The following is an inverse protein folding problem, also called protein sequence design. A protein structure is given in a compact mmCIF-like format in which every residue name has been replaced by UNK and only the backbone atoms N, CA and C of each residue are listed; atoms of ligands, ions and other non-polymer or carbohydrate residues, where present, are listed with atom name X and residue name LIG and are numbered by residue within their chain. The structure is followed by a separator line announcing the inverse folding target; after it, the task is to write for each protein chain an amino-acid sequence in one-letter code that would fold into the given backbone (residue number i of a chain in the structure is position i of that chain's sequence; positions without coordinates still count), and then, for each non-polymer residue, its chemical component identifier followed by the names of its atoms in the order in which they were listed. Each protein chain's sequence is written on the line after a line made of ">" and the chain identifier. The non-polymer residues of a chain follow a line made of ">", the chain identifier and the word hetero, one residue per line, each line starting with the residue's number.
data_IF_987429382510
#
_entry.id   IF_987429382510
#
_cell.length_a   1.000
_cell.length_b   1.000
_cell.length_c   1.000
_cell.angle_alpha   90.00
_cell.angle_beta   90.00
_cell.angle_gamma   90.00
#
_symmetry.space_group_name_H-M   'P 1'
#
loop_
_entity.id
_entity.type
_entity.pdbx_description
1 polymer ?
#
# COMPACT_ATOMS: atom_id res chain seq x y z
N UNK A 1 -1.98 -1.63 -8.69
CA UNK A 1 -1.77 -2.61 -7.50
C UNK A 1 -2.64 -2.35 -6.58
N UNK A 2 -3.26 -3.46 -6.47
CA UNK A 2 -4.80 -3.48 -5.64
C UNK A 2 -4.53 -4.13 -4.14
N UNK A 3 -4.47 -3.18 -3.31
CA UNK A 3 -4.23 -3.41 -1.82
C UNK A 3 -5.86 -3.85 -1.38
N UNK A 4 -5.69 -4.79 -0.80
CA UNK A 4 -7.00 -5.67 -0.18
C UNK A 4 -7.98 -5.58 -1.54
N UNK A 5 -8.08 -6.47 -2.23
CA UNK A 5 -8.91 -6.91 -3.41
C UNK A 5 -9.99 -7.51 -2.62
N UNK A 6 -10.02 -8.91 -2.11
CA UNK A 6 -10.31 -9.88 -1.34
C UNK A 6 -10.27 -9.82 0.33
N UNK A 7 -10.30 -8.31 1.27
CA UNK A 7 -10.70 -9.08 2.94
C UNK A 7 -11.57 -9.52 3.06
N UNK A 8 -11.13 -11.23 3.31
CA UNK A 8 -12.62 -11.61 4.11
C UNK A 8 -12.95 -11.01 5.05
N UNK A 9 -14.20 -10.39 5.50
CA UNK A 9 -15.06 -10.10 6.86
C UNK A 9 -13.90 -10.32 7.75
N UNK A 10 -13.38 -11.61 7.89
CA UNK A 10 -12.95 -12.66 8.95
C UNK A 10 -11.27 -11.88 9.77
N UNK A 11 -10.78 -11.25 8.64
CA UNK A 11 -9.44 -10.26 9.05
C UNK A 11 -9.92 -9.18 9.68
N UNK A 12 -10.75 -8.69 11.04
CA UNK A 12 -10.33 -7.46 11.39
C UNK A 12 -9.38 -6.83 11.82
N UNK A 13 -8.24 -6.94 12.10
CA UNK A 13 -7.44 -6.65 12.10
C UNK A 13 -6.00 -7.13 11.47
N UNK A 14 -4.68 -6.01 11.32
CA UNK A 14 -3.68 -7.17 10.82
C UNK A 14 -2.57 -5.82 10.18
N UNK A 15 -1.36 -6.43 10.41
CA UNK A 15 -0.28 -5.57 9.63
C UNK A 15 0.43 -6.21 8.60
N UNK A 16 1.07 -5.91 8.01
CA UNK A 16 1.87 -6.46 6.52
C UNK A 16 2.66 -5.93 6.53
N UNK A 17 3.98 -6.16 6.42
CA UNK A 17 5.14 -5.25 6.18
C UNK A 17 6.27 -6.01 5.71
N UNK A 18 6.51 -5.27 4.61
CA UNK A 18 7.56 -5.70 3.19
C UNK A 18 6.68 -6.28 2.11
N UNK A 19 5.77 -5.91 1.47
CA UNK A 19 5.25 -6.29 0.36
C UNK A 19 5.57 -5.73 -0.59
N UNK A 20 6.74 -6.59 -1.39
CA UNK A 20 7.76 -6.04 -2.31
C UNK A 20 6.68 -5.93 -4.00
N UNK A 21 6.04 -5.03 -4.22
CA UNK A 21 5.69 -4.46 -5.40
C UNK A 21 6.35 -4.12 -6.80
N UNK A 22 5.62 -4.67 -7.84
CA UNK A 22 6.21 -4.67 -9.05
C UNK A 22 6.90 -3.53 -9.89
N UNK A 23 7.88 -3.38 -9.74
CA UNK A 23 8.79 -2.36 -9.83
C UNK A 23 10.10 -1.72 -8.57
N UNK A 24 10.52 -2.81 -7.69
CA UNK A 24 11.43 -2.44 -6.85
C UNK A 24 10.63 -1.85 -5.65
N UNK A 25 9.62 -1.40 -5.34
CA UNK A 25 9.25 -0.59 -4.48
C UNK A 25 8.74 -2.03 -3.16
N UNK A 26 8.59 -1.42 -2.23
CA UNK A 26 8.02 -1.95 -0.67
C UNK A 26 7.05 -1.43 0.36
N UNK A 27 6.08 -2.10 0.18
CA UNK A 27 4.79 -1.19 0.84
C UNK A 27 4.50 -2.26 2.34
N UNK A 28 3.94 -1.51 3.43
CA UNK A 28 4.27 -1.82 4.73
C UNK A 28 2.29 -1.67 5.10
N UNK A 29 1.63 -2.21 5.04
CA UNK A 29 0.09 -1.69 5.34
C UNK A 29 0.17 -2.03 6.87
N UNK A 30 -1.26 -1.35 7.43
CA UNK A 30 -1.87 -2.01 8.89
C UNK A 30 -3.09 -1.66 8.31
N UNK A 31 -4.27 -2.11 8.99
CA UNK A 31 -5.62 -2.21 8.53
C UNK A 31 -6.36 -2.34 9.95
N UNK A 32 -7.29 -1.75 10.30
CA UNK A 32 -8.27 -2.33 11.43
C UNK A 32 -9.54 -1.89 11.53
N UNK A 33 -10.47 -3.12 12.10
CA UNK A 33 -11.74 -2.90 11.70
C UNK A 33 -12.30 -3.13 9.81
N UNK A 34 -11.37 -3.52 9.14
CA UNK A 34 -11.83 -3.79 7.73
C UNK A 34 -11.05 -2.70 7.25
N UNK A 35 -10.67 -1.45 8.12
CA UNK A 35 -10.20 -0.25 7.34
C UNK A 35 -8.88 -0.15 7.32
N UNK A 36 -8.42 0.51 6.34
CA UNK A 36 -6.58 0.90 5.99
C UNK A 36 -6.59 1.88 7.24
N UNK A 37 -5.35 1.51 8.17
CA UNK A 37 -5.18 2.49 9.26
C UNK A 37 -4.09 3.47 8.62
N UNK A 38 -2.76 2.74 8.02
CA UNK A 38 -1.67 3.02 7.68
C UNK A 38 -1.30 2.65 6.42
N UNK A 39 -0.68 3.16 5.33
CA UNK A 39 0.28 2.23 4.48
C UNK A 39 1.19 3.22 4.31
N UNK A 40 2.36 2.46 4.21
CA UNK A 40 3.75 2.99 4.14
C UNK A 40 4.53 2.67 2.90
N UNK A 41 4.27 3.95 1.96
CA UNK A 41 5.28 3.01 0.72
C UNK A 41 6.69 3.67 0.61
N UNK A 42 7.42 2.42 0.20
CA UNK A 42 9.04 2.70 0.09
C UNK A 42 9.63 2.54 -1.26
N UNK A 43 9.73 3.36 -2.04
CA UNK A 43 10.55 3.25 -3.05
C UNK A 43 11.84 3.38 -3.35
N UNK A 44 12.54 1.74 -3.82
CA UNK A 44 13.88 1.52 -4.10
C UNK A 44 14.66 2.02 -4.96
N UNK A 45 13.33 2.10 -6.00
CA UNK A 45 13.71 3.00 -7.41
C UNK A 45 12.42 3.82 -8.01
N UNK A 46 12.87 4.79 -9.01
CA UNK A 46 11.98 5.69 -9.85
C UNK A 46 10.93 4.79 -10.15
N UNK A 47 9.72 4.93 -9.93
CA UNK A 47 8.58 4.20 -9.87
C UNK A 47 7.11 4.92 -10.48
N UNK A 48 6.40 5.11 -11.50
CA UNK A 48 5.01 5.23 -10.89
C UNK A 48 4.09 4.23 -11.25
N UNK A 49 3.46 4.39 -9.88
CA UNK A 49 3.09 2.68 -9.86
C UNK A 49 1.11 3.65 -8.91
N UNK A 50 0.27 3.11 -9.73
CA UNK A 50 -1.22 3.31 -9.45
C UNK A 50 -1.52 2.40 -8.33
N UNK A 51 -1.75 2.77 -7.30
CA UNK A 51 -2.10 2.28 -6.17
C UNK A 51 -3.41 2.48 -6.30
N UNK A 52 -4.47 1.48 -5.67
CA UNK A 52 -5.51 1.16 -5.83
C UNK A 52 -5.91 0.34 -4.68
N UNK A 53 -7.09 1.21 -4.08
CA UNK A 53 -7.39 0.37 -2.51
C UNK A 53 -9.08 0.42 -2.58
N UNK A 54 -9.68 -0.23 -2.71
CA UNK A 54 -11.16 -0.88 -3.14
C UNK A 54 -11.47 0.07 -4.06
N UNK A 55 -12.43 0.89 -4.40
CA UNK A 55 -12.47 1.96 -4.94
C UNK A 55 -11.80 2.95 -5.73
N UNK A 56 -10.98 2.95 -4.60
CA UNK A 56 -10.08 4.76 -5.29
C UNK A 56 -8.61 4.22 -5.73
N UNK A 57 -8.44 4.78 -7.04
CA UNK A 57 -7.18 4.84 -7.60
C UNK A 57 -6.60 6.06 -7.11
N UNK A 58 -5.19 5.79 -6.90
CA UNK A 58 -4.20 7.47 -6.61
C UNK A 58 -3.21 6.96 -7.32
N UNK A 59 -2.37 7.62 -8.62
CA UNK A 59 -1.15 7.92 -9.12
C UNK A 59 -0.67 8.01 -8.26
N UNK A 60 0.88 7.54 -7.57
CA UNK A 60 2.38 7.89 -6.82
C UNK A 60 3.45 7.68 -7.77
N UNK A 61 3.91 9.02 -8.42
CA UNK A 61 5.16 8.91 -8.75
C UNK A 61 5.96 9.00 -7.36
N UNK A 62 6.64 7.86 -7.58
CA UNK A 62 8.20 8.00 -5.89
C UNK A 62 9.32 7.89 -6.72
N UNK A 63 10.37 8.91 -5.99
CA UNK A 63 11.47 8.51 -6.50
C UNK A 63 12.51 7.67 -5.86
N UNK A 64 13.49 6.84 -6.07
CA UNK A 64 14.47 5.96 -5.35
C UNK A 64 15.03 6.86 -4.32
N UNK A 65 14.49 6.00 -3.18
CA UNK A 65 14.55 6.39 -2.24
C UNK A 65 13.24 7.40 -1.20
N UNK A 66 12.15 7.42 -2.11
CA UNK A 66 11.56 8.22 -1.41
C UNK A 66 10.76 7.28 -0.38
N UNK A 67 10.26 7.91 0.34
CA UNK A 67 8.85 7.36 1.49
C UNK A 67 7.83 7.71 1.54
N UNK A 68 6.50 7.58 1.86
CA UNK A 68 5.27 8.27 1.61
C UNK A 68 4.04 7.31 2.49
N UNK A 69 4.27 8.02 3.29
CA UNK A 69 2.95 7.82 4.36
C UNK A 69 1.73 7.97 4.07
N UNK A 70 0.96 7.05 4.15
CA UNK A 70 -0.76 7.18 3.25
C UNK A 70 -1.44 6.72 4.57
N UNK A 71 -1.86 8.07 4.69
CA UNK A 71 -3.15 7.68 5.67
C UNK A 71 -4.42 8.36 4.61
N UNK A 72 -5.77 7.67 4.42
CA UNK A 72 -7.17 7.38 3.57
C UNK A 72 -8.21 8.25 4.25
#
# INVERSE_FOLDING_TARGET
>A
IDLLPALPDAWNSGSVRGLVLRGGLTIDIEWEDGVLKSATLHASHDCDIPLVYGHQRKEFSLKAGEEIDITW
#
